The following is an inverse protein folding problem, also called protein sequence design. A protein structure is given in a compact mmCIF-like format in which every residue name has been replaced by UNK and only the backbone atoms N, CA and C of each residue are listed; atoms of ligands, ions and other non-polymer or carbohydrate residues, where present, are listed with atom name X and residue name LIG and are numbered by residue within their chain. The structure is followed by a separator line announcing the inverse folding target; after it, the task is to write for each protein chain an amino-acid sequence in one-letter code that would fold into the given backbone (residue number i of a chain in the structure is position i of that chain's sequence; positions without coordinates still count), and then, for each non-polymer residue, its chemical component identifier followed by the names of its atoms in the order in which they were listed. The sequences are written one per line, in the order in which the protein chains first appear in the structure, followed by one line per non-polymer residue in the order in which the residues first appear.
data_IF_748522647209
#
_entry.id   IF_748522647209
#
_cell.length_a   1.000
_cell.length_b   1.000
_cell.length_c   1.000
_cell.angle_alpha   90.00
_cell.angle_beta   90.00
_cell.angle_gamma   90.00
#
_symmetry.space_group_name_H-M   'P 1'
#
loop_
_entity.id
_entity.type
_entity.pdbx_description
1 polymer ?
#
# COMPACT_ATOMS: atom_id res chain seq x y z
N UNK A 1 -36.43 -1.14 -7.56
CA UNK A 1 -36.98 -1.07 -6.47
C UNK A 1 -37.55 0.20 -6.84
N UNK A 2 -38.88 0.68 -6.33
CA UNK A 2 -39.40 1.86 -7.12
C UNK A 2 -39.02 3.10 -5.73
N UNK A 3 -38.01 4.34 -6.82
CA UNK A 3 -37.33 4.97 -5.87
C UNK A 3 -38.49 6.21 -5.23
N UNK A 4 -38.47 6.57 -4.36
CA UNK A 4 -39.04 7.84 -3.59
C UNK A 4 -38.64 9.23 -4.60
N UNK A 5 -39.72 9.43 -5.83
CA UNK A 5 -39.96 10.39 -5.96
C UNK A 5 -41.13 11.65 -5.30
N UNK A 6 -40.56 12.31 -4.16
CA UNK A 6 -41.22 13.50 -3.80
C UNK A 6 -40.82 13.69 -2.54
N UNK A 7 -40.69 15.38 -2.77
CA UNK A 7 -40.16 15.70 -0.90
C UNK A 7 -41.43 15.60 -0.05
N UNK A 8 -41.13 15.40 1.42
CA UNK A 8 -41.74 15.31 2.34
C UNK A 8 -42.06 16.72 2.73
N UNK A 9 -43.41 16.95 3.18
CA UNK A 9 -43.93 17.87 3.97
C UNK A 9 -44.38 17.73 5.49
N UNK A 10 -43.33 18.40 5.96
CA UNK A 10 -43.57 18.23 7.59
C UNK A 10 -45.29 18.68 7.81
N UNK A 11 -46.02 17.90 8.64
CA UNK A 11 -47.46 18.97 9.14
C UNK A 11 -47.26 19.57 10.23
N UNK A 12 -46.48 20.15 11.01
CA UNK A 12 -46.60 20.60 12.29
C UNK A 12 -47.83 21.26 13.34
N UNK A 13 -48.64 20.42 12.65
CA UNK A 13 -49.69 20.62 14.18
C UNK A 13 -50.42 19.13 14.35
N UNK A 14 -50.43 18.74 15.70
CA UNK A 14 -50.94 17.92 16.17
C UNK A 14 -50.27 16.13 15.72
N UNK A 15 -49.72 16.03 16.47
CA UNK A 15 -49.46 14.08 16.88
C UNK A 15 -49.67 13.14 16.14
N UNK A 16 -48.93 12.93 14.54
CA UNK A 16 -48.86 12.07 13.61
C UNK A 16 -48.78 13.06 12.34
N UNK A 17 -47.65 12.94 11.64
CA UNK A 17 -47.66 13.08 10.43
C UNK A 17 -47.68 12.07 9.53
N UNK A 18 -48.68 12.07 8.69
CA UNK A 18 -48.69 11.01 7.54
C UNK A 18 -47.37 10.92 6.76
N UNK A 19 -47.23 10.09 6.44
CA UNK A 19 -46.01 10.06 5.25
C UNK A 19 -46.64 9.25 3.86
N UNK A 20 -47.01 10.29 2.93
CA UNK A 20 -47.86 10.14 1.70
C UNK A 20 -46.52 9.35 1.11
N UNK A 21 -46.81 8.02 0.77
CA UNK A 21 -45.88 7.05 -0.67
C UNK A 21 -46.89 7.71 -1.74
N UNK A 22 -46.07 8.09 -2.92
CA UNK A 22 -46.71 8.04 -4.01
C UNK A 22 -46.37 7.06 -4.90
N UNK A 23 -46.99 5.76 -5.71
CA UNK A 23 -46.60 4.98 -6.48
C UNK A 23 -47.38 5.26 -8.09
N UNK A 24 -46.62 5.18 -8.39
CA UNK A 24 -46.55 4.91 -9.73
C UNK A 24 -47.05 4.31 -9.80
N UNK A 25 -48.74 4.32 -10.96
CA UNK A 25 -49.43 3.30 -11.04
C UNK A 25 -49.77 2.89 -12.54
N UNK A 26 -49.73 1.79 -13.43
CA UNK A 26 -49.74 1.43 -14.81
C UNK A 26 -50.70 2.81 -15.36
N UNK A 27 -51.98 3.19 -14.60
CA UNK A 27 -52.93 4.02 -15.00
C UNK A 27 -53.03 5.42 -14.48
N UNK A 28 -52.19 5.63 -14.56
CA UNK A 28 -51.71 7.18 -14.45
C UNK A 28 -52.18 8.08 -12.95
N UNK A 29 -52.86 7.57 -12.25
CA UNK A 29 -53.58 7.61 -11.19
C UNK A 29 -52.42 7.65 -9.96
N UNK A 30 -51.77 7.86 -8.90
CA UNK A 30 -51.29 8.15 -8.25
C UNK A 30 -51.95 7.18 -7.00
N UNK A 31 -51.12 5.92 -6.85
CA UNK A 31 -51.34 5.24 -5.25
C UNK A 31 -50.93 6.06 -4.25
N UNK A 32 -51.92 6.56 -3.05
CA UNK A 32 -50.76 7.03 -2.29
C UNK A 32 -51.74 5.96 -0.55
N UNK A 33 -50.45 5.94 -0.12
CA UNK A 33 -50.67 5.10 1.24
C UNK A 33 -50.15 6.31 2.17
N UNK A 34 -51.00 6.20 3.02
CA UNK A 34 -50.67 6.87 4.52
C UNK A 34 -50.20 5.84 5.48
N UNK A 35 -49.08 6.04 5.78
CA UNK A 35 -48.16 4.94 6.73
C UNK A 35 -48.14 6.12 7.88
N UNK A 36 -48.86 5.09 9.46
CA UNK A 36 -48.90 6.06 10.75
C UNK A 36 -47.96 4.73 11.78
N UNK A 37 -47.29 5.74 12.44
CA UNK A 37 -46.83 4.79 13.85
C UNK A 37 -45.53 5.75 14.23
N UNK A 38 -45.38 5.21 15.51
CA UNK A 38 -43.77 6.36 15.93
C UNK A 38 -42.77 5.65 15.70
N UNK A 39 -42.61 4.32 15.26
CA UNK A 39 -41.45 4.08 14.58
C UNK A 39 -41.10 3.56 13.24
N UNK A 40 -42.54 4.41 12.22
CA UNK A 40 -42.21 4.83 11.09
C UNK A 40 -41.58 5.87 10.64
N UNK A 41 -41.10 6.71 11.48
CA UNK A 41 -40.23 8.10 11.22
C UNK A 41 -39.16 8.14 11.34
N UNK A 42 -38.21 6.98 12.27
CA UNK A 42 -36.84 6.77 12.19
C UNK A 42 -36.47 6.14 11.10
N UNK A 43 -37.52 5.12 10.40
CA UNK A 43 -36.89 3.68 9.27
C UNK A 43 -36.82 4.74 8.17
N UNK A 44 -38.14 5.92 7.69
CA UNK A 44 -37.71 6.61 6.61
C UNK A 44 -36.72 7.98 6.74
N UNK A 45 -36.27 8.27 7.57
CA UNK A 45 -35.15 9.03 7.70
C UNK A 45 -34.05 8.03 7.57
N UNK A 46 -34.06 6.84 8.00
CA UNK A 46 -32.93 6.30 7.65
C UNK A 46 -32.34 5.79 6.31
N UNK A 47 -33.90 5.33 5.74
CA UNK A 47 -34.05 5.27 4.52
C UNK A 47 -33.57 5.50 3.42
N UNK A 48 -34.13 7.12 3.51
CA UNK A 48 -33.37 8.22 2.97
C UNK A 48 -32.04 8.90 2.83
N UNK A 49 -31.18 8.49 4.06
CA UNK A 49 -29.98 8.65 4.17
C UNK A 49 -29.27 7.61 3.43
N UNK A 50 -29.42 5.93 3.40
CA UNK A 50 -28.92 5.42 2.51
C UNK A 50 -29.08 5.52 0.97
N UNK A 51 -30.44 6.17 0.47
CA UNK A 51 -30.51 6.61 -1.18
C UNK A 51 -29.68 7.75 -1.46
N UNK A 52 -29.50 8.45 -0.32
CA UNK A 52 -28.12 9.50 -0.44
C UNK A 52 -27.11 9.18 -0.93
N UNK A 53 -26.26 7.86 0.38
CA UNK A 53 -25.20 7.78 0.14
C UNK A 53 -25.12 6.30 -0.78
N UNK A 54 -25.84 6.11 -1.91
CA UNK A 54 -26.49 4.94 -3.26
C UNK A 54 -25.70 5.96 -4.03
N UNK A 55 -26.96 7.35 -3.89
CA UNK A 55 -26.45 8.50 -5.11
C UNK A 55 -24.90 8.77 -5.33
N UNK A 56 -24.53 9.20 -3.74
CA UNK A 56 -23.30 9.15 -3.93
C UNK A 56 -21.84 8.61 -4.07
N UNK A 57 -22.63 7.62 -4.21
CA UNK A 57 -21.67 6.02 -4.28
C UNK A 57 -21.57 5.84 -6.09
N UNK A 58 -22.70 6.10 -6.60
CA UNK A 58 -22.70 6.12 -8.45
C UNK A 58 -22.03 7.31 -8.95
N UNK A 59 -22.32 8.43 -8.33
CA UNK A 59 -21.29 9.43 -8.43
C UNK A 59 -19.60 9.71 -8.37
N UNK A 60 -19.48 8.88 -7.52
CA UNK A 60 -18.07 8.51 -7.33
C UNK A 60 -17.19 7.25 -8.30
N UNK A 61 -18.17 6.08 -8.66
CA UNK A 61 -17.81 5.29 -9.66
C UNK A 61 -18.28 5.55 -11.21
N UNK A 62 -19.32 7.15 -11.26
CA UNK A 62 -19.96 7.15 -12.44
C UNK A 62 -20.89 6.63 -12.50
N UNK A 63 -21.99 7.39 -13.32
CA UNK A 63 -23.82 7.14 -13.15
C UNK A 63 -24.10 5.73 -13.64
N UNK A 64 -22.98 5.20 -14.67
CA UNK A 64 -23.42 4.06 -14.76
C UNK A 64 -22.90 2.76 -14.09
N UNK A 65 -22.95 3.22 -13.13
CA UNK A 65 -22.09 2.23 -11.81
C UNK A 65 -23.69 1.52 -11.29
N UNK A 66 -23.81 0.08 -11.76
CA UNK A 66 -25.11 -0.57 -11.36
C UNK A 66 -25.35 -1.18 -9.87
N UNK A 67 -23.96 -1.13 -9.02
CA UNK A 67 -23.91 -1.84 -7.68
C UNK A 67 -24.48 -1.32 -6.82
N UNK A 68 -24.92 -1.61 -5.79
CA UNK A 68 -25.34 -1.19 -4.75
C UNK A 68 -24.21 -1.01 -3.40
N UNK A 69 -24.90 -0.30 -2.51
CA UNK A 69 -24.34 -0.03 -1.08
C UNK A 69 -23.62 -1.92 -0.41
N UNK A 70 -24.63 -2.37 -0.89
CA UNK A 70 -24.81 -4.06 -0.43
C UNK A 70 -23.13 -4.71 -1.24
N UNK A 71 -23.72 -4.77 -2.40
CA UNK A 71 -22.54 -4.76 -3.47
C UNK A 71 -21.02 -4.59 -2.87
N UNK A 72 -20.63 -3.96 -2.23
CA UNK A 72 -19.87 -3.02 -1.68
C UNK A 72 -19.57 -3.84 -0.76
N UNK A 73 -20.30 -3.76 0.39
CA UNK A 73 -20.42 -4.47 1.09
C UNK A 73 -19.97 -5.91 1.47
N UNK A 74 -20.50 -6.47 0.59
CA UNK A 74 -20.13 -8.03 0.51
C UNK A 74 -19.03 -8.09 -0.38
N UNK A 75 -18.26 -7.61 -1.21
CA UNK A 75 -16.77 -6.92 -1.67
C UNK A 75 -15.67 -7.14 -0.76
N UNK A 76 -15.92 -6.16 0.30
CA UNK A 76 -14.98 -6.39 1.30
C UNK A 76 -15.35 -7.67 2.30
N UNK A 77 -16.54 -7.71 2.69
CA UNK A 77 -16.58 -9.29 3.84
C UNK A 77 -16.03 -10.37 3.09
N UNK A 78 -16.31 -10.54 1.23
CA UNK A 78 -15.40 -11.80 0.98
C UNK A 78 -13.77 -11.37 1.14
N UNK A 79 -13.33 -10.06 0.76
CA UNK A 79 -11.87 -9.76 1.13
C UNK A 79 -11.26 -9.93 2.03
N UNK A 80 -12.02 -9.71 2.99
CA UNK A 80 -12.21 -9.90 4.99
C UNK A 80 -12.02 -11.16 5.21
N UNK A 81 -12.67 -12.07 4.88
CA UNK A 81 -13.02 -14.04 4.96
C UNK A 81 -11.73 -14.61 4.64
N UNK A 82 -10.77 -14.01 4.12
CA UNK A 82 -9.69 -14.46 3.34
C UNK A 82 -8.71 -15.36 4.98
N UNK A 83 -8.43 -16.38 5.63
CA UNK A 83 -7.74 -17.06 6.83
C UNK A 83 -6.22 -16.38 6.38
N UNK A 84 -6.02 -15.99 7.51
CA UNK A 84 -4.71 -15.11 7.48
C UNK A 84 -4.60 -13.92 7.28
N UNK A 85 -5.53 -12.76 6.99
CA UNK A 85 -5.20 -11.62 6.70
C UNK A 85 -5.34 -10.47 7.76
N UNK A 86 -4.48 -9.67 8.19
CA UNK A 86 -4.85 -8.72 9.43
C UNK A 86 -5.92 -7.87 8.68
N UNK A 87 -6.79 -7.61 9.79
CA UNK A 87 -8.01 -6.67 9.70
C UNK A 87 -7.69 -5.42 8.74
N UNK A 88 -8.21 -5.50 8.27
CA UNK A 88 -7.82 -4.28 7.03
C UNK A 88 -7.89 -2.73 7.66
N UNK A 89 -7.41 -2.51 8.69
CA UNK A 89 -7.54 -1.22 9.60
C UNK A 89 -6.65 -0.01 8.35
N UNK A 90 -5.32 -0.90 7.91
CA UNK A 90 -4.34 -0.20 7.05
C UNK A 90 -4.46 0.12 5.35
N UNK A 91 -5.78 -0.90 4.57
CA UNK A 91 -6.21 -0.67 3.36
C UNK A 91 -6.25 0.47 2.61
N UNK A 92 -5.51 0.58 1.47
CA UNK A 92 -5.38 1.91 0.87
C UNK A 92 -5.97 1.50 -0.03
N UNK A 93 -7.43 2.49 -0.48
CA UNK A 93 -8.06 2.62 -1.86
C UNK A 93 -6.60 2.47 -2.84
N UNK A 94 -6.31 1.86 -3.97
CA UNK A 94 -6.08 2.38 -5.17
C UNK A 94 -6.59 2.90 -6.56
N UNK A 95 -5.78 3.94 -7.32
CA UNK A 95 -6.52 3.92 -8.56
C UNK A 95 -6.56 2.62 -9.67
N UNK A 96 -6.91 3.14 -10.39
CA UNK A 96 -6.89 1.64 -11.65
C UNK A 96 -5.61 2.11 -12.11
N UNK A 97 -4.36 3.03 -12.23
CA UNK A 97 -3.88 3.13 -12.58
C UNK A 97 -2.58 2.67 -11.57
N UNK A 98 -2.72 2.84 -10.27
CA UNK A 98 -1.71 2.27 -9.38
C UNK A 98 -2.35 0.68 -8.98
N UNK A 99 -3.35 0.40 -9.55
CA UNK A 99 -3.73 -1.38 -9.52
C UNK A 99 -3.01 -1.87 -10.21
N UNK A 100 -2.97 -1.05 -11.19
CA UNK A 100 -2.40 -1.69 -12.65
C UNK A 100 -0.59 -1.61 -12.66
N UNK A 101 -0.19 -0.48 -11.86
CA UNK A 101 1.10 -1.18 -11.77
C UNK A 101 1.55 -1.90 -10.54
N UNK A 102 0.81 -2.11 -9.67
CA UNK A 102 1.00 -3.02 -8.73
C UNK A 102 1.02 -4.79 -9.45
N UNK A 103 0.13 -4.61 -10.04
CA UNK A 103 -0.22 -6.05 -11.12
C UNK A 103 1.33 -5.93 -11.58
N UNK A 104 1.69 -4.87 -12.34
CA UNK A 104 2.91 -5.28 -13.03
C UNK A 104 4.54 -5.82 -12.46
N UNK A 105 4.19 -5.17 -11.21
CA UNK A 105 5.47 -5.42 -10.24
C UNK A 105 4.93 -6.97 -9.49
N UNK A 106 4.11 -7.45 -9.48
CA UNK A 106 4.26 -8.59 -8.89
C UNK A 106 4.76 -9.55 -10.02
N UNK A 107 3.97 -9.10 -11.30
CA UNK A 107 4.28 -10.45 -12.60
C UNK A 107 5.67 -10.05 -12.71
N UNK A 108 6.22 -9.20 -12.57
CA UNK A 108 8.00 -8.76 -12.81
C UNK A 108 8.58 -9.30 -11.74
N UNK A 109 8.22 -9.98 -10.70
CA UNK A 109 8.78 -10.66 -9.09
C UNK A 109 8.22 -11.85 -9.29
N UNK A 110 7.04 -12.29 -9.92
CA UNK A 110 7.14 -13.57 -10.48
C UNK A 110 8.20 -14.26 -11.47
N UNK A 111 8.43 -13.46 -12.73
CA UNK A 111 9.06 -13.54 -13.77
C UNK A 111 10.56 -13.68 -13.25
N UNK A 112 10.86 -13.22 -11.96
CA UNK A 112 12.10 -13.13 -11.32
C UNK A 112 13.02 -11.91 -12.25
N UNK A 113 12.52 -10.82 -12.35
CA UNK A 113 12.62 -9.80 -13.27
C UNK A 113 13.47 -8.14 -12.27
N UNK A 114 12.74 -8.83 -10.83
CA UNK A 114 13.05 -7.84 -9.71
C UNK A 114 14.40 -8.23 -9.12
N UNK A 115 15.28 -7.32 -9.02
CA UNK A 115 16.25 -7.48 -7.80
C UNK A 115 16.53 -7.10 -6.54
N UNK A 116 16.40 -7.73 -5.55
CA UNK A 116 16.33 -7.35 -4.13
C UNK A 116 17.56 -7.08 -3.32
N UNK A 117 18.44 -5.41 -3.29
CA UNK A 117 19.21 -4.98 -3.08
C UNK A 117 19.41 -5.69 -1.66
N UNK A 118 20.44 -5.96 -0.74
CA UNK A 118 20.62 -6.14 0.49
C UNK A 118 20.59 -4.65 1.26
N UNK A 119 20.84 -4.12 0.12
CA UNK A 119 21.15 -2.40 1.30
C UNK A 119 20.93 -1.53 -0.05
N UNK A 120 20.49 -0.13 0.38
CA UNK A 120 20.15 0.95 -0.32
C UNK A 120 20.93 1.83 -0.46
N UNK A 121 20.48 2.95 -1.31
CA UNK A 121 21.65 4.26 -1.74
C UNK A 121 21.09 5.20 -0.27
N UNK A 122 21.91 5.77 0.37
CA UNK A 122 21.91 6.77 1.55
C UNK A 122 22.10 5.28 3.24
N UNK A 123 22.17 4.37 2.85
CA UNK A 123 22.61 3.59 3.66
C UNK A 123 24.20 3.29 3.96
N UNK A 124 24.62 3.89 5.53
CA UNK A 124 25.98 3.70 6.14
C UNK A 124 26.18 2.73 6.28
N UNK A 125 27.72 1.76 5.80
CA UNK A 125 28.18 0.88 6.20
C UNK A 125 29.08 0.85 6.92
N UNK A 126 29.94 -0.65 7.48
CA UNK A 126 31.13 -0.23 8.14
C UNK A 126 31.61 -1.34 7.41
N UNK A 127 33.51 -0.41 6.95
CA UNK A 127 34.17 -1.31 6.32
C UNK A 127 35.50 -1.49 7.47
N UNK A 128 35.69 -2.80 7.78
CA UNK A 128 36.91 -3.00 8.09
C UNK A 128 38.34 -2.99 6.98
N UNK A 129 39.28 -1.97 7.18
CA UNK A 129 39.97 -1.45 6.43
C UNK A 129 41.38 -1.29 6.80
N UNK A 130 42.53 -2.14 6.46
CA UNK A 130 43.75 -2.02 7.09
C UNK A 130 43.97 -2.01 8.77
N UNK A 131 43.19 -2.30 9.56
CA UNK A 131 42.62 -2.85 10.71
C UNK A 131 41.83 -1.84 12.01
N UNK A 132 41.12 -0.96 10.90
CA UNK A 132 40.26 -0.10 11.43
C UNK A 132 38.88 -0.42 11.26
N UNK A 133 37.93 0.25 11.94
CA UNK A 133 36.78 0.44 11.52
C UNK A 133 36.10 1.32 10.79
N UNK A 134 35.77 1.79 9.79
CA UNK A 134 34.83 3.66 9.32
C UNK A 134 34.03 2.85 8.44
N UNK A 135 33.35 4.13 8.50
CA UNK A 135 31.67 4.27 7.79
C UNK A 135 32.04 5.00 6.41
N UNK A 136 30.80 4.01 5.68
CA UNK A 136 30.95 5.16 4.24
C UNK A 136 28.73 4.87 3.82
N UNK A 137 28.96 5.84 3.32
CA UNK A 137 27.58 6.07 2.70
C UNK A 137 27.48 5.60 1.00
N UNK A 138 26.65 4.35 1.00
CA UNK A 138 25.91 4.18 -0.47
C UNK A 138 25.48 5.70 -1.00
N UNK A 139 26.49 5.67 -2.39
CA UNK A 139 26.15 6.74 -3.38
C UNK A 139 25.04 6.33 -4.86
N UNK A 140 25.72 4.86 -4.91
CA UNK A 140 25.11 4.12 -6.31
C UNK A 140 25.72 2.78 -5.94
N UNK A 141 24.58 2.12 -6.79
CA UNK A 141 25.29 0.35 -7.33
C UNK A 141 25.57 0.28 -8.99
N UNK A 142 25.76 -0.94 -9.50
CA UNK A 142 26.10 -0.92 -10.93
C UNK A 142 25.38 -2.76 -11.04
N UNK A 143 25.53 -3.16 -12.01
CA UNK A 143 25.43 -4.70 -12.11
C UNK A 143 26.85 -5.02 -13.01
N UNK A 144 27.40 -6.42 -12.71
CA UNK A 144 28.74 -6.80 -13.87
C UNK A 144 30.08 -6.53 -13.36
N UNK A 145 30.61 -5.97 -13.92
CA UNK A 145 32.41 -6.09 -13.61
C UNK A 145 32.93 -4.47 -13.11
N UNK A 146 33.35 -5.02 -11.55
CA UNK A 146 34.23 -4.03 -10.96
C UNK A 146 35.68 -4.14 -11.51
N UNK A 147 36.41 -3.12 -12.32
CA UNK A 147 37.89 -2.64 -11.95
C UNK A 147 38.23 -1.70 -11.43
N UNK A 148 38.94 -2.56 -9.87
CA UNK A 148 39.44 -1.14 -8.84
C UNK A 148 38.54 -1.08 -7.78
N UNK A 149 39.35 -1.36 -6.94
CA UNK A 149 39.12 -1.40 -5.27
C UNK A 149 38.58 -2.81 -4.83
N UNK A 150 38.56 -3.90 -5.33
CA UNK A 150 38.59 -5.32 -4.79
C UNK A 150 39.74 -5.58 -4.51
N UNK A 151 39.96 -6.52 -3.22
CA UNK A 151 41.66 -7.16 -3.22
C UNK A 151 42.10 -7.81 -4.48
N UNK A 152 43.18 -7.68 -4.42
CA UNK A 152 43.85 -7.92 -5.83
C UNK A 152 43.59 -9.42 -6.16
N UNK A 153 43.37 -10.01 -7.11
CA UNK A 153 43.16 -11.36 -7.07
C UNK A 153 42.08 -11.81 -7.74
N UNK A 154 40.56 -11.80 -7.37
CA UNK A 154 39.28 -11.99 -7.32
C UNK A 154 38.90 -10.74 -8.64
N UNK A 155 38.56 -11.57 -9.88
CA UNK A 155 38.10 -11.05 -10.78
C UNK A 155 36.39 -11.43 -10.80
N UNK A 156 35.57 -9.77 -10.20
CA UNK A 156 34.53 -9.97 -10.14
C UNK A 156 33.46 -9.97 -11.34
N UNK A 157 32.93 -10.74 -11.63
CA UNK A 157 31.80 -10.34 -12.60
C UNK A 157 30.28 -11.30 -12.26
N UNK A 158 29.35 -10.51 -13.31
CA UNK A 158 28.21 -10.94 -12.38
C UNK A 158 27.32 -10.74 -11.23
N UNK A 159 28.14 -9.77 -10.69
CA UNK A 159 27.54 -9.44 -9.62
C UNK A 159 27.16 -8.12 -9.38
N UNK A 160 26.71 -7.17 -8.19
CA UNK A 160 25.98 -5.84 -7.99
C UNK A 160 27.22 -5.41 -6.73
N UNK A 161 27.77 -4.04 -7.54
CA UNK A 161 28.86 -3.56 -6.95
C UNK A 161 28.61 -2.14 -6.75
N UNK A 162 28.50 -2.19 -5.04
CA UNK A 162 27.97 -0.62 -4.35
C UNK A 162 29.00 0.06 -4.29
N UNK A 163 28.59 1.46 -4.57
CA UNK A 163 29.78 2.87 -4.87
C UNK A 163 29.60 3.73 -3.53
N UNK A 164 30.84 3.84 -2.80
CA UNK A 164 30.60 4.63 -1.69
C UNK A 164 31.61 5.45 -1.38
N UNK A 165 31.27 6.87 -0.80
CA UNK A 165 32.06 7.82 -0.83
C UNK A 165 32.78 7.78 0.79
N UNK A 166 33.38 8.77 1.18
CA UNK A 166 33.54 9.14 2.93
C UNK A 166 33.00 10.37 2.97
N UNK A 167 33.08 10.98 4.18
CA UNK A 167 32.88 12.51 4.24
C UNK A 167 33.66 13.62 3.69
N UNK A 168 34.84 13.24 2.74
CA UNK A 168 35.52 14.11 2.03
C UNK A 168 34.30 14.52 0.40
N UNK A 169 33.07 13.37 0.20
CA UNK A 169 33.01 13.58 -0.91
C UNK A 169 33.28 13.00 -2.53
N UNK A 170 34.96 12.08 -2.04
CA UNK A 170 35.07 11.62 -3.23
C UNK A 170 34.75 10.31 -3.02
N UNK A 171 34.85 9.58 -4.17
CA UNK A 171 34.23 7.89 -4.73
C UNK A 171 35.81 7.11 -3.97
N UNK A 172 35.50 6.53 -3.38
CA UNK A 172 37.03 5.59 -2.28
C UNK A 172 37.11 4.34 -2.30
N UNK A 173 35.97 3.50 -3.16
CA UNK A 173 35.58 1.92 -2.62
C UNK A 173 34.45 1.73 -3.14
N UNK A 174 34.15 0.95 -4.20
CA UNK A 174 33.39 -0.27 -4.50
C UNK A 174 33.38 -1.49 -3.95
N UNK A 175 32.81 -2.37 -3.63
CA UNK A 175 32.51 -3.37 -3.17
C UNK A 175 31.43 -4.24 -4.20
N UNK A 176 31.91 -5.81 -3.99
CA UNK A 176 30.69 -6.63 -4.49
C UNK A 176 29.72 -6.81 -3.04
N UNK A 177 28.80 -7.44 -3.60
CA UNK A 177 27.76 -7.97 -2.81
C UNK A 177 28.12 -9.24 -1.86
N UNK A 178 29.34 -9.71 -2.49
CA UNK A 178 29.96 -11.20 -1.61
C UNK A 178 31.18 -10.49 -0.63
N UNK A 179 31.40 -9.11 -0.59
CA UNK A 179 32.06 -8.41 0.10
C UNK A 179 31.56 -8.27 1.51
N UNK A 180 29.96 -8.25 2.00
CA UNK A 180 29.02 -8.34 2.93
C UNK A 180 29.32 -9.44 3.81
N UNK A 181 29.40 -9.20 4.56
CA UNK A 181 29.89 -10.19 5.77
C UNK A 181 31.16 -10.68 6.15
N UNK A 182 31.93 -10.02 4.90
CA UNK A 182 33.72 -10.22 4.73
C UNK A 182 34.42 -8.89 5.29
N UNK A 183 34.42 -8.28 4.72
CA UNK A 183 35.27 -6.82 4.37
C UNK A 183 34.26 -5.65 4.66
N UNK A 184 32.75 -5.63 4.23
CA UNK A 184 32.05 -4.62 4.78
C UNK A 184 30.45 -5.09 5.58
N UNK A 185 30.27 -4.36 5.92
CA UNK A 185 28.99 -4.70 7.20
C UNK A 185 27.88 -4.15 7.96
N UNK A 186 26.75 -4.00 7.59
CA UNK A 186 25.40 -3.36 8.02
C UNK A 186 25.40 -3.03 9.15
N UNK A 187 26.18 -3.45 10.38
CA UNK A 187 26.29 -2.53 11.66
C UNK A 187 27.49 -3.01 12.01
N UNK A 188 27.66 -1.33 13.13
CA UNK A 188 29.34 -1.04 13.65
C UNK A 188 29.42 -2.39 14.40
N UNK A 189 28.37 -2.92 15.32
CA UNK A 189 29.06 -4.39 15.94
C UNK A 189 29.45 -5.14 15.06
N UNK A 190 28.92 -5.74 14.06
CA UNK A 190 29.66 -6.76 13.45
C UNK A 190 30.47 -6.59 13.00
N UNK A 191 31.01 -5.40 12.28
CA UNK A 191 32.18 -5.09 12.02
C UNK A 191 33.72 -5.00 12.80
N UNK A 192 33.58 -4.61 14.13
CA UNK A 192 34.18 -4.74 15.44
C UNK A 192 34.57 -5.65 15.73
N UNK A 193 33.15 -6.90 15.96
CA UNK A 193 33.38 -8.74 16.21
C UNK A 193 34.60 -9.14 15.21
N UNK A 194 34.49 -8.74 14.02
CA UNK A 194 35.01 -9.33 12.75
C UNK A 194 36.14 -8.97 12.92
N UNK A 195 36.92 -7.59 13.21
CA UNK A 195 37.81 -7.18 13.26
C UNK A 195 38.48 -7.75 14.37
N UNK A 196 38.24 -8.00 15.72
CA UNK A 196 38.46 -9.00 16.68
C UNK A 196 38.51 -10.09 16.62
N UNK A 197 38.14 -10.84 15.43
CA UNK A 197 38.53 -12.01 15.11
C UNK A 197 39.48 -12.14 14.11
N UNK A 198 40.02 -11.31 13.63
CA UNK A 198 41.05 -11.16 12.83
C UNK A 198 42.19 -10.64 13.35
N UNK A 199 42.30 -10.30 14.66
CA UNK A 199 43.37 -9.33 15.11
C UNK A 199 43.95 -10.85 15.71
N UNK A 200 43.02 -11.39 16.88
CA UNK A 200 43.01 -12.48 17.49
C UNK A 200 43.98 -14.30 16.73
N UNK A 201 43.36 -13.93 15.54
CA UNK A 201 43.63 -15.33 14.66
C UNK A 201 44.99 -14.83 14.15
N UNK A 202 45.84 -14.17 14.42
CA UNK A 202 47.05 -13.32 14.14
C UNK A 202 47.88 -13.77 15.04
N UNK A 203 47.81 -14.55 16.16
CA UNK A 203 48.63 -14.26 17.63
C UNK A 203 48.85 -15.87 17.93
#
# INVERSE_FOLDING_TARGET
MERLTERYVPNNEKKGIAGIKVFESENKTPLVKVLSGEYLYPAIEKLADYEELEERLHKIFGEESTFSLADVIDALEMKLSEPDKKHPVNARILTYEEANKWQEYKDLEEQGLLVRLPCKVGDMLWYNILGYTESYEIKAFSYGYCDGYIEAGEEIRDEIIFYCENHTGSIIGSFPVSGIGKTVFLTREEAEKKLEEIQNDKT
#
